data_IF_980822489290
#
_entry.id   IF_980822489290
#
_cell.length_a   1.000
_cell.length_b   1.000
_cell.length_c   1.000
_cell.angle_alpha   90.00
_cell.angle_beta   90.00
_cell.angle_gamma   90.00
#
_symmetry.space_group_name_H-M   'P 1'
#
loop_
_entity.id
_entity.type
_entity.pdbx_description
1 polymer ?
#
# COMPACT_ATOMS: atom_id res chain seq x y z
N UNK A 1 14.36 -12.86 -16.90
CA UNK A 1 13.60 -14.10 -16.48
C UNK A 1 14.11 -13.68 -14.69
N UNK A 2 13.15 -13.07 -13.90
CA UNK A 2 13.08 -12.82 -12.82
C UNK A 2 13.14 -14.17 -12.21
N UNK A 3 13.95 -14.25 -10.98
CA UNK A 3 14.04 -15.94 -10.48
C UNK A 3 12.07 -16.54 -9.71
N UNK A 4 11.70 -17.29 -10.32
CA UNK A 4 10.39 -17.44 -9.82
C UNK A 4 9.86 -17.59 -8.18
N UNK A 5 9.51 -16.70 -7.94
CA UNK A 5 9.09 -16.27 -6.45
C UNK A 5 7.72 -16.29 -6.05
N UNK A 6 7.90 -17.75 -5.39
CA UNK A 6 6.29 -18.07 -4.71
C UNK A 6 6.38 -17.31 -3.20
N UNK A 7 4.93 -16.80 -3.42
CA UNK A 7 4.72 -16.25 -1.84
C UNK A 7 3.50 -17.09 -1.13
N UNK A 8 3.80 -17.56 0.34
CA UNK A 8 2.92 -18.01 1.47
C UNK A 8 2.37 -16.15 1.68
N UNK A 9 1.22 -16.40 1.59
CA UNK A 9 0.16 -15.33 2.45
C UNK A 9 -0.45 -15.41 3.19
N UNK A 10 -0.84 -14.50 4.13
CA UNK A 10 -1.72 -15.27 5.82
C UNK A 10 -2.37 -13.41 6.00
N UNK A 11 -3.56 -13.20 5.86
CA UNK A 11 -3.73 -11.51 5.94
C UNK A 11 -5.07 -11.96 6.88
N UNK A 12 -4.72 -10.32 7.65
CA UNK A 12 -6.54 -10.10 8.63
C UNK A 12 -7.16 -8.81 7.99
N UNK A 13 -8.24 -8.90 8.25
CA UNK A 13 -8.62 -7.58 7.63
C UNK A 13 -10.00 -7.32 8.94
N UNK A 14 -9.83 -6.06 9.25
CA UNK A 14 -11.19 -5.93 9.96
C UNK A 14 -11.05 -4.62 10.52
N UNK A 15 -12.28 -4.38 11.48
CA UNK A 15 -12.79 -2.47 11.70
C UNK A 15 -11.98 -2.28 13.01
N UNK A 16 -11.57 -1.08 13.18
CA UNK A 16 -10.40 -0.31 14.04
C UNK A 16 -11.71 0.57 15.24
N UNK A 17 -11.44 1.23 16.01
CA UNK A 17 -11.98 2.12 16.73
C UNK A 17 -12.08 3.43 15.66
N UNK A 18 -13.31 3.87 15.67
CA UNK A 18 -13.87 5.08 14.80
C UNK A 18 -13.81 4.69 13.34
N UNK A 19 -14.37 3.72 13.25
CA UNK A 19 -14.49 2.63 12.01
C UNK A 19 -13.71 3.05 11.17
N UNK A 20 -12.32 2.81 11.44
CA UNK A 20 -10.80 2.61 10.16
C UNK A 20 -11.21 1.04 10.39
N UNK A 21 -10.98 0.88 8.24
CA UNK A 21 -10.52 -0.22 7.97
C UNK A 21 -9.24 -0.14 8.18
N UNK A 22 -8.60 -1.43 8.79
CA UNK A 22 -7.35 -2.27 8.73
C UNK A 22 -7.27 -3.26 7.99
N UNK A 23 -6.35 -3.48 7.22
CA UNK A 23 -5.78 -4.97 6.74
C UNK A 23 -4.03 -4.95 6.93
N UNK A 24 -4.07 -6.34 7.35
CA UNK A 24 -2.69 -6.64 7.27
C UNK A 24 -2.17 -7.93 6.99
N UNK A 25 -1.20 -8.10 6.50
CA UNK A 25 -0.65 -9.71 5.76
C UNK A 25 0.92 -9.70 6.62
N UNK A 26 1.50 -11.10 6.17
CA UNK A 26 2.50 -11.97 6.09
C UNK A 26 2.62 -12.03 4.93
N UNK A 27 4.12 -12.42 3.95
CA UNK A 27 4.62 -12.71 3.09
C UNK A 27 5.87 -13.53 2.88
N UNK A 28 5.98 -15.01 3.35
CA UNK A 28 7.10 -15.56 3.50
C UNK A 28 7.11 -16.06 2.02
N UNK A 29 8.20 -15.79 1.29
CA UNK A 29 8.83 -16.03 0.01
C UNK A 29 9.25 -17.59 0.32
N UNK A 30 9.64 -18.62 -1.14
CA UNK A 30 9.94 -19.98 -1.27
C UNK A 30 11.57 -19.58 -1.40
N UNK A 31 12.00 -18.27 -1.03
CA UNK A 31 13.27 -18.01 -0.74
C UNK A 31 13.85 -17.76 0.40
N UNK A 32 13.02 -17.51 1.60
CA UNK A 32 13.03 -16.90 2.90
C UNK A 32 12.69 -16.07 3.40
N UNK A 33 12.47 -14.96 2.42
CA UNK A 33 12.03 -13.50 2.74
C UNK A 33 10.88 -13.99 3.48
N UNK A 34 10.66 -12.61 4.26
CA UNK A 34 9.84 -12.50 5.11
C UNK A 34 9.13 -11.41 5.24
N UNK A 35 8.19 -11.11 4.71
CA UNK A 35 7.60 -9.59 4.48
C UNK A 35 6.08 -9.44 4.95
N UNK A 36 5.90 -8.25 5.43
CA UNK A 36 4.78 -7.44 6.35
C UNK A 36 4.21 -6.21 5.93
N UNK A 37 2.77 -6.47 5.79
CA UNK A 37 2.39 -5.01 5.09
C UNK A 37 1.35 -4.69 6.38
N UNK A 38 1.40 -3.17 6.37
CA UNK A 38 0.11 -2.97 6.60
C UNK A 38 -0.59 -2.02 7.04
N UNK A 39 -2.22 -1.87 6.35
CA UNK A 39 -2.86 -0.63 5.51
C UNK A 39 -4.03 -0.47 6.26
N UNK A 40 -4.22 0.93 6.65
CA UNK A 40 -5.16 1.36 7.06
C UNK A 40 -6.13 2.04 5.90
N UNK A 41 -7.17 2.59 6.35
CA UNK A 41 -7.90 3.57 5.44
C UNK A 41 -9.59 3.82 6.09
N UNK A 42 -10.20 4.95 5.45
CA UNK A 42 -11.47 5.71 6.10
C UNK A 42 -12.16 5.96 5.41
N UNK A 43 -13.30 5.71 5.36
CA UNK A 43 -14.24 6.00 4.28
C UNK A 43 -15.28 7.19 4.57
N UNK A 44 -14.47 8.36 4.80
CA UNK A 44 -14.97 9.73 5.20
C UNK A 44 -16.16 10.07 4.00
N UNK A 45 -17.39 9.74 4.76
CA UNK A 45 -18.81 10.09 3.62
C UNK A 45 -18.67 11.74 3.79
N UNK A 46 -18.50 12.96 2.90
CA UNK A 46 -18.82 14.15 2.86
C UNK A 46 -20.27 14.60 2.19
N UNK A 47 -20.78 13.58 1.39
CA UNK A 47 -22.16 13.74 1.18
C UNK A 47 -22.81 11.84 0.82
N UNK A 48 -23.82 11.85 0.72
CA UNK A 48 -24.42 10.49 0.44
C UNK A 48 -23.51 9.64 -1.08
N UNK A 49 -23.24 11.14 -1.88
CA UNK A 49 -22.10 10.00 -3.01
C UNK A 49 -20.90 10.34 -3.12
N UNK A 50 -20.28 11.40 -2.28
CA UNK A 50 -18.59 11.91 -1.98
C UNK A 50 -18.22 11.37 -1.07
N UNK A 51 -17.01 10.43 -1.51
CA UNK A 51 -16.37 9.84 -0.04
C UNK A 51 -15.03 10.09 -0.07
N UNK A 52 -14.34 10.81 0.59
CA UNK A 52 -13.17 11.31 0.73
C UNK A 52 -12.60 9.60 1.62
N UNK A 53 -11.47 9.14 1.08
CA UNK A 53 -10.31 8.32 1.64
C UNK A 53 -9.16 8.16 1.96
N UNK A 54 -9.07 8.78 2.76
CA UNK A 54 -7.20 9.04 3.45
C UNK A 54 -6.90 7.14 3.39
N UNK A 55 -5.68 7.16 3.28
CA UNK A 55 -5.05 5.92 3.05
C UNK A 55 -3.70 6.04 4.01
N UNK A 56 -3.16 4.99 4.68
CA UNK A 56 -1.74 4.65 5.07
C UNK A 56 -1.19 3.45 4.74
N UNK A 57 -0.17 2.98 3.94
CA UNK A 57 -0.11 1.63 4.03
C UNK A 57 2.08 1.69 4.70
N UNK A 58 2.30 0.86 5.33
CA UNK A 58 3.56 0.77 5.93
C UNK A 58 4.12 -0.75 6.02
N UNK A 59 5.09 -1.20 5.21
CA UNK A 59 5.36 -1.92 4.16
C UNK A 59 6.89 -2.81 5.13
N UNK A 60 7.02 -3.81 5.68
CA UNK A 60 8.22 -4.26 6.35
C UNK A 60 8.82 -5.67 5.86
N UNK A 61 10.04 -5.41 6.25
CA UNK A 61 10.82 -7.12 5.62
C UNK A 61 11.68 -7.32 7.40
N UNK A 62 12.03 -8.52 6.84
CA UNK A 62 12.34 -9.15 8.12
C UNK A 62 14.10 -9.41 7.65
N UNK A 63 14.50 -9.48 6.80
CA UNK A 63 16.39 -9.02 6.15
C UNK A 63 16.18 -8.19 5.24
N UNK A 64 17.07 -7.83 4.78
CA UNK A 64 17.65 -7.13 3.25
C UNK A 64 17.14 -8.26 2.28
N UNK A 65 16.65 -7.81 1.51
CA UNK A 65 16.22 -8.31 0.06
C UNK A 65 16.56 -7.64 -1.42
N UNK A 66 18.15 -7.79 -1.32
CA UNK A 66 18.62 -6.92 -2.45
C UNK A 66 18.59 -7.01 -3.49
N UNK A 67 17.72 -8.74 -4.02
CA UNK A 67 17.06 -8.62 -5.54
C UNK A 67 15.84 -7.59 -5.71
N UNK A 68 15.19 -7.38 -4.87
CA UNK A 68 14.28 -6.13 -4.88
C UNK A 68 14.49 -4.86 -4.48
N UNK A 69 15.58 -4.92 -3.94
CA UNK A 69 15.92 -3.31 -3.64
C UNK A 69 15.48 -3.12 -1.90
N UNK A 70 14.48 -3.99 -1.50
CA UNK A 70 14.37 -3.85 -0.09
C UNK A 70 15.14 -4.43 1.36
N UNK A 71 15.06 -3.07 2.13
CA UNK A 71 15.92 -3.69 3.58
C UNK A 71 15.23 -3.94 4.33
N UNK A 72 15.95 -4.52 5.48
CA UNK A 72 15.08 -5.05 6.78
C UNK A 72 14.42 -4.01 8.05
N UNK A 73 13.89 -3.73 8.38
CA UNK A 73 12.86 -3.24 8.84
C UNK A 73 11.65 -2.29 8.42
N UNK A 74 11.24 -1.21 8.17
CA UNK A 74 10.19 -0.71 8.03
C UNK A 74 10.92 -0.22 6.77
N UNK A 75 10.59 -0.60 5.60
CA UNK A 75 11.02 -0.72 3.56
C UNK A 75 10.64 0.68 3.46
N UNK A 76 9.55 1.02 3.54
CA UNK A 76 8.02 2.01 2.71
C UNK A 76 7.41 2.48 3.85
N UNK A 77 6.67 3.87 3.35
CA UNK A 77 5.83 4.23 3.89
C UNK A 77 4.67 4.84 2.81
N UNK A 78 3.52 4.47 2.43
CA UNK A 78 2.71 5.07 1.53
C UNK A 78 1.69 6.10 2.14
N UNK A 79 1.50 7.31 1.89
CA UNK A 79 0.17 8.21 2.47
C UNK A 79 -0.85 8.41 1.15
N UNK A 80 -1.79 7.84 1.46
CA UNK A 80 -2.86 8.50 -0.07
C UNK A 80 -4.30 9.51 0.28
N UNK A 81 -4.89 9.77 -0.85
CA UNK A 81 -6.10 10.64 -0.64
C UNK A 81 -6.73 9.94 -1.36
N UNK A 82 -7.45 9.44 -1.33
CA UNK A 82 -8.54 9.37 -2.53
C UNK A 82 -9.80 9.90 -2.27
N UNK A 83 -10.82 10.63 -3.55
CA UNK A 83 -11.95 10.93 -4.02
C UNK A 83 -12.77 10.16 -4.63
N UNK A 84 -13.74 9.52 -4.43
CA UNK A 84 -14.44 8.60 -5.13
C UNK A 84 -16.19 9.16 -5.11
N UNK A 85 -16.18 8.88 -6.16
CA UNK A 85 -17.92 9.52 -6.55
C UNK A 85 -18.61 8.39 -6.87
N UNK A 86 -20.08 8.01 -5.99
CA UNK A 86 -20.53 6.89 -6.18
C UNK A 86 -21.83 7.60 -7.29
N UNK A 87 -22.12 7.33 -8.78
CA UNK A 87 -23.11 7.22 -9.59
C UNK A 87 -24.05 6.71 -9.17
N UNK A 88 -23.97 5.53 -9.10
CA UNK A 88 -24.80 4.17 -9.06
C UNK A 88 -24.02 3.61 -7.52
N UNK A 89 -24.24 2.69 -6.64
CA UNK A 89 -23.57 2.09 -6.40
C UNK A 89 -22.22 1.20 -6.30
N UNK A 90 -22.92 0.75 -7.87
CA UNK A 90 -22.27 -0.77 -8.52
C UNK A 90 -21.23 0.36 -9.84
N UNK A 91 -21.04 1.47 -9.69
CA UNK A 91 -20.33 2.18 -10.44
C UNK A 91 -19.62 3.61 -9.85
N UNK A 92 -18.79 3.70 -9.11
CA UNK A 92 -17.93 4.92 -8.65
C UNK A 92 -16.57 4.85 -9.16
N UNK A 93 -16.87 6.21 -10.15
CA UNK A 93 -15.13 6.57 -10.52
C UNK A 93 -14.37 7.15 -9.00
N UNK A 94 -12.64 7.12 -9.49
CA UNK A 94 -11.99 8.22 -7.84
C UNK A 94 -11.01 8.48 -8.80
N UNK A 95 -10.46 9.41 -7.93
CA UNK A 95 -9.06 10.09 -8.45
C UNK A 95 -8.28 10.19 -7.43
N UNK A 96 -6.97 10.39 -6.86
CA UNK A 96 -6.24 10.39 -6.19
C UNK A 96 -4.90 11.15 -5.94
N UNK A 97 -4.25 11.09 -4.98
CA UNK A 97 -2.79 11.52 -4.77
C UNK A 97 -2.53 10.38 -3.50
N UNK A 98 -0.90 10.22 -3.92
CA UNK A 98 -0.32 8.94 -3.09
C UNK A 98 0.89 9.27 -3.45
N UNK A 99 1.72 9.47 -1.81
CA UNK A 99 2.83 10.18 -1.93
C UNK A 99 3.50 8.61 -1.07
N UNK A 100 4.56 8.42 -1.30
CA UNK A 100 5.28 7.44 -0.99
C UNK A 100 6.80 7.74 -1.04
N UNK A 101 7.52 7.12 0.16
CA UNK A 101 8.82 7.35 0.60
C UNK A 101 9.16 5.95 1.53
N UNK A 102 10.50 5.26 0.64
CA UNK A 102 11.60 4.42 0.96
C UNK A 102 12.33 4.78 2.35
N UNK A 103 12.21 4.42 3.63
CA UNK A 103 12.89 3.94 4.72
C UNK A 103 14.21 3.63 4.91
N UNK A 104 14.93 3.45 5.92
CA UNK A 104 16.33 2.58 6.30
C UNK A 104 16.81 2.47 5.31
N UNK A 105 16.99 0.79 4.80
CA UNK A 105 18.21 0.39 4.14
C UNK A 105 17.40 0.62 2.93
N UNK A 106 16.21 0.21 2.75
CA UNK A 106 15.48 0.43 1.67
C UNK A 106 15.84 1.55 0.87
N UNK A 107 15.90 2.82 1.41
CA UNK A 107 16.43 3.76 1.00
C UNK A 107 17.66 4.29 0.76
N UNK A 108 18.90 3.39 1.17
CA UNK A 108 20.04 3.66 1.08
C UNK A 108 20.05 2.76 -0.51
N UNK A 109 19.18 1.13 -0.56
CA UNK A 109 19.83 0.83 -1.97
C UNK A 109 19.07 1.86 -3.06
N UNK A 110 18.15 2.24 -2.83
CA UNK A 110 17.24 3.10 -3.71
C UNK A 110 18.22 4.36 -4.48
N UNK A 111 18.90 5.06 -3.34
CA UNK A 111 19.89 6.00 -3.89
C UNK A 111 21.08 5.53 -4.61
N UNK A 112 21.86 4.28 -3.96
CA UNK A 112 23.00 4.01 -4.52
C UNK A 112 22.16 3.29 -5.73
N UNK A 113 20.86 2.85 -6.32
CA UNK A 113 21.04 2.69 -7.99
C UNK A 113 20.52 3.97 -8.54
N UNK A 114 20.48 5.14 -7.92
CA UNK A 114 20.25 6.41 -8.85
C UNK A 114 19.00 6.86 -8.88
N UNK A 115 17.74 5.91 -7.82
CA UNK A 115 16.86 6.39 -7.97
C UNK A 115 16.37 7.68 -6.46
N UNK A 116 15.19 7.75 -6.42
CA UNK A 116 14.55 8.47 -6.15
C UNK A 116 13.80 7.85 -3.89
N UNK A 117 13.65 8.31 -3.21
CA UNK A 117 13.78 7.29 -1.89
C UNK A 117 11.91 8.20 -1.57
N UNK A 118 11.63 8.72 -2.57
CA UNK A 118 10.31 9.29 -2.68
C UNK A 118 10.01 9.94 -3.67
N UNK A 119 8.36 9.94 -3.88
CA UNK A 119 7.54 10.23 -4.88
C UNK A 119 6.52 10.12 -4.50
N UNK A 120 5.67 11.32 -5.97
CA UNK A 120 4.12 11.52 -5.26
C UNK A 120 3.60 10.98 -7.03
N UNK A 121 2.56 10.18 -6.83
CA UNK A 121 1.70 9.74 -8.06
C UNK A 121 0.44 10.11 -7.61
N UNK A 122 -0.21 10.40 -8.75
CA UNK A 122 -1.57 10.83 -9.55
C UNK A 122 -2.28 9.51 -9.61
N UNK A 123 -3.69 9.01 -9.16
CA UNK A 123 -4.07 8.09 -9.92
C UNK A 123 -5.78 8.21 -10.01
N UNK A 124 -6.11 7.05 -10.57
CA UNK A 124 -7.16 7.82 -11.12
C UNK A 124 -8.27 6.20 -11.37
N UNK A 125 -9.46 5.66 -11.12
CA UNK A 125 -9.98 4.93 -11.83
C UNK A 125 -11.22 4.44 -11.63
N UNK A 126 -11.85 2.93 -11.50
CA UNK A 126 -13.18 2.83 -11.61
C UNK A 126 -13.38 1.49 -10.81
N UNK A 127 -14.39 1.88 -9.90
CA UNK A 127 -14.91 0.98 -8.84
C UNK A 127 -16.14 0.26 -9.85
N UNK A 128 -16.12 -0.92 -9.53
CA UNK A 128 -17.22 -1.64 -10.57
C UNK A 128 -17.89 -3.03 -9.90
N UNK A 129 -19.02 -3.35 -9.80
CA UNK A 129 -19.42 -4.75 -9.62
C UNK A 129 -20.95 -4.80 -10.22
N UNK A 130 -21.09 -6.43 -10.30
CA UNK A 130 -22.30 -6.63 -10.76
C UNK A 130 -22.90 -7.47 -9.99
#
# INVERSE_FOLDING_TARGET
SGPDRTYATIGFEGLAPYWFEVEGALFLSNKGDLLARLEGYYDQRITQKLILQPMAELNFSAQDVPETGTGSGLSDVELGLRLRYEIVREFAPYVGVEWARKVGDTARFARAAGEDASGVSFVAGIRAWF
#
